data_IF_625083750975
#
_entry.id   IF_625083750975
#
_cell.length_a   1.000
_cell.length_b   1.000
_cell.length_c   1.000
_cell.angle_alpha   90.00
_cell.angle_beta   90.00
_cell.angle_gamma   90.00
#
_symmetry.space_group_name_H-M   'P 1'
#
loop_
_entity.id
_entity.type
_entity.pdbx_description
1 polymer ?
#
# COMPACT_ATOMS: atom_id res chain seq x y z
N UNK A 1 -17.44 -23.58 46.89
CA UNK A 1 -17.11 -23.40 44.92
C UNK A 1 -17.69 -22.28 44.59
N UNK A 2 -16.77 -21.50 43.87
CA UNK A 2 -16.25 -21.70 42.56
C UNK A 2 -15.26 -20.07 42.52
N UNK A 3 -13.94 -20.09 42.80
CA UNK A 3 -13.02 -18.85 42.47
C UNK A 3 -12.62 -19.10 41.03
N UNK A 4 -13.28 -17.64 40.20
CA UNK A 4 -13.05 -17.37 39.38
C UNK A 4 -11.11 -16.60 39.19
N UNK A 5 -10.75 -17.33 38.18
CA UNK A 5 -9.27 -17.04 38.01
C UNK A 5 -9.59 -16.06 36.61
N UNK A 6 -9.56 -14.67 36.67
CA UNK A 6 -9.32 -14.00 35.76
C UNK A 6 -7.72 -13.75 35.53
N UNK A 7 -7.58 -14.08 34.02
CA UNK A 7 -5.97 -14.05 33.97
C UNK A 7 -5.95 -12.57 32.87
N UNK A 8 -5.11 -11.59 33.83
CA UNK A 8 -4.75 -10.57 32.31
C UNK A 8 -3.69 -10.97 31.56
N UNK A 9 -3.53 -11.18 30.43
CA UNK A 9 -2.87 -11.45 29.75
C UNK A 9 -1.94 -10.12 29.54
N UNK A 10 -0.81 -9.71 29.21
CA UNK A 10 0.25 -8.98 29.51
C UNK A 10 0.80 -9.10 28.28
N UNK A 11 -0.03 -8.33 27.10
CA UNK A 11 0.99 -7.92 25.40
C UNK A 11 2.27 -6.96 26.21
N UNK A 12 3.03 -8.05 25.79
CA UNK A 12 4.64 -6.74 25.70
C UNK A 12 4.42 -5.84 24.78
N UNK A 13 4.81 -4.68 24.93
CA UNK A 13 4.61 -2.98 24.58
C UNK A 13 5.82 -3.44 23.44
N UNK A 14 7.07 -4.35 23.01
CA UNK A 14 7.17 -4.88 21.46
C UNK A 14 6.03 -5.28 20.57
N UNK A 15 5.42 -6.45 21.32
CA UNK A 15 4.55 -6.94 20.35
C UNK A 15 3.69 -6.63 20.03
N UNK A 16 2.73 -5.21 20.60
CA UNK A 16 1.91 -3.96 20.49
C UNK A 16 2.44 -3.22 19.04
N UNK A 17 3.85 -2.75 19.67
CA UNK A 17 4.62 -2.00 18.43
C UNK A 17 4.81 -2.81 17.19
N UNK A 18 5.30 -4.08 17.06
CA UNK A 18 4.35 -5.03 15.88
C UNK A 18 3.60 -5.01 15.29
N UNK A 19 2.20 -5.10 16.19
CA UNK A 19 1.25 -5.30 15.49
C UNK A 19 0.45 -3.83 15.00
N UNK A 20 0.93 -2.43 15.77
CA UNK A 20 0.64 -1.09 15.34
C UNK A 20 1.39 -1.04 14.07
N UNK A 21 2.71 -1.19 14.05
CA UNK A 21 3.48 -0.63 12.62
C UNK A 21 3.35 -1.30 11.91
N UNK A 22 3.20 -3.01 11.30
CA UNK A 22 2.29 -3.62 10.63
C UNK A 22 1.03 -3.19 10.36
N UNK A 23 0.19 -2.48 10.79
CA UNK A 23 -1.62 -2.16 10.38
C UNK A 23 -0.88 -0.58 9.65
N UNK A 24 -0.14 0.47 10.05
CA UNK A 24 0.55 1.74 9.57
C UNK A 24 1.29 1.44 8.38
N UNK A 25 1.90 0.31 8.22
CA UNK A 25 2.45 0.18 6.94
C UNK A 25 1.68 -0.46 5.66
N UNK A 26 0.09 -1.13 6.11
CA UNK A 26 -0.38 -1.87 5.34
C UNK A 26 -1.28 -0.89 4.74
N UNK A 27 -1.64 0.16 5.43
CA UNK A 27 -2.48 1.77 5.17
C UNK A 27 -1.02 2.33 3.98
N UNK A 28 0.19 2.36 4.12
CA UNK A 28 0.83 3.22 3.37
C UNK A 28 1.21 2.78 2.30
N UNK A 29 0.96 1.23 2.01
CA UNK A 29 0.74 0.96 0.78
C UNK A 29 -0.51 0.69 -0.10
N UNK A 30 -1.68 1.50 0.45
CA UNK A 30 -3.11 1.28 -0.22
C UNK A 30 -3.49 2.94 -0.45
N UNK A 31 -2.75 3.97 0.20
CA UNK A 31 -2.88 5.22 0.32
C UNK A 31 -2.10 6.03 -0.67
N UNK A 32 -1.78 6.13 -1.57
CA UNK A 32 -0.90 7.18 -2.45
C UNK A 32 -1.35 8.56 -2.04
N UNK A 33 -0.50 8.98 -1.14
CA UNK A 33 -0.05 10.46 -0.24
C UNK A 33 -0.75 11.31 -1.61
N UNK A 34 0.13 11.51 -2.34
CA UNK A 34 -0.11 12.92 -3.52
C UNK A 34 -1.17 12.69 -4.23
N UNK A 35 -1.72 11.68 -4.50
CA UNK A 35 -3.31 11.03 -5.33
C UNK A 35 -4.29 11.49 -4.32
N UNK A 36 -4.39 11.11 -2.79
CA UNK A 36 -5.47 11.19 -1.82
C UNK A 36 -5.85 13.11 -1.78
N UNK A 37 -4.69 13.88 -2.15
CA UNK A 37 -4.83 15.48 -2.12
C UNK A 37 -5.59 15.55 -3.76
N UNK A 38 -6.05 15.30 -4.24
CA UNK A 38 -6.69 14.89 -5.41
C UNK A 38 -7.90 14.25 -5.61
N UNK A 39 -7.27 13.05 -5.55
CA UNK A 39 -8.84 12.02 -5.92
C UNK A 39 -9.42 11.26 -4.74
N UNK A 40 -10.94 11.15 -4.53
CA UNK A 40 -11.49 10.32 -3.83
C UNK A 40 -11.06 9.07 -3.33
N UNK A 41 -11.65 8.03 -2.53
CA UNK A 41 -11.18 6.51 -2.64
C UNK A 41 -11.26 6.36 -3.76
N UNK A 42 -12.63 6.66 -4.22
CA UNK A 42 -13.41 5.61 -5.19
C UNK A 42 -12.57 5.73 -6.32
N UNK A 43 -12.30 7.18 -6.67
CA UNK A 43 -11.61 7.63 -8.14
C UNK A 43 -9.95 6.46 -7.76
N UNK A 44 -9.68 6.27 -7.01
CA UNK A 44 -7.90 5.57 -6.65
C UNK A 44 -8.24 4.22 -6.80
N UNK A 45 -9.59 3.92 -6.28
CA UNK A 45 -9.95 2.32 -6.55
C UNK A 45 -10.36 2.20 -8.18
N UNK A 46 -10.83 2.69 -8.81
CA UNK A 46 -11.26 2.76 -10.59
C UNK A 46 -10.37 2.64 -11.11
N UNK A 47 -8.76 3.89 -10.81
CA UNK A 47 -7.73 3.59 -11.48
C UNK A 47 -7.14 2.42 -10.97
N UNK A 48 -7.44 2.13 -10.22
CA UNK A 48 -6.59 0.57 -9.51
C UNK A 48 -7.23 -0.66 -9.94
N UNK A 49 -8.28 -0.77 -10.67
CA UNK A 49 -9.04 -1.75 -11.22
C UNK A 49 -8.76 -1.21 -12.83
N UNK A 50 -8.35 -0.09 -13.28
CA UNK A 50 -8.24 -0.26 -14.67
C UNK A 50 -6.45 -0.37 -14.91
N UNK A 51 -6.02 0.03 -13.96
CA UNK A 51 -4.47 -0.73 -14.08
C UNK A 51 -4.14 -2.34 -13.96
N UNK A 52 -4.81 -2.85 -13.30
CA UNK A 52 -5.05 -4.47 -13.44
C UNK A 52 -5.31 -5.01 -14.75
N UNK A 53 -6.40 -4.20 -15.25
CA UNK A 53 -6.52 -4.97 -16.34
C UNK A 53 -5.53 -4.71 -17.56
N UNK A 54 -4.77 -3.64 -17.36
CA UNK A 54 -3.55 -3.32 -18.21
C UNK A 54 -2.66 -4.60 -18.10
N UNK A 55 -2.34 -4.45 -16.46
CA UNK A 55 -1.27 -5.38 -16.19
C UNK A 55 -1.37 -6.43 -15.34
N UNK A 56 -2.05 -7.33 -16.53
CA UNK A 56 -2.79 -8.47 -15.64
C UNK A 56 -1.65 -9.88 -14.76
N UNK A 57 -0.47 -9.79 -15.38
CA UNK A 57 0.73 -9.82 -14.05
C UNK A 57 0.44 -9.96 -12.66
N UNK A 58 0.08 -8.56 -12.46
CA UNK A 58 0.29 -7.48 -11.02
C UNK A 58 -0.99 -7.92 -10.43
N UNK A 59 -2.08 -8.15 -10.84
CA UNK A 59 -3.36 -8.71 -10.57
C UNK A 59 -4.05 -8.76 -9.20
N UNK A 60 -2.92 -9.75 -8.22
CA UNK A 60 -3.27 -10.16 -7.15
C UNK A 60 -2.59 -9.19 -5.96
N UNK A 61 -3.56 -8.57 -5.06
CA UNK A 61 -3.15 -8.44 -4.18
C UNK A 61 -1.41 -8.37 -3.24
N UNK A 62 -1.44 -10.01 -3.25
CA UNK A 62 -0.38 -10.22 -2.89
C UNK A 62 1.10 -9.89 -3.63
N UNK A 63 1.07 -10.58 -4.63
CA UNK A 63 1.84 -9.95 -5.98
C UNK A 63 1.92 -8.39 -5.90
N UNK A 64 1.03 -7.40 -5.55
CA UNK A 64 1.01 -6.50 -6.01
C UNK A 64 1.95 -5.49 -4.13
N UNK A 65 1.53 -6.25 -3.09
CA UNK A 65 2.01 -5.83 -2.22
C UNK A 65 3.71 -6.21 -1.49
N UNK A 66 4.01 -7.32 -2.61
CA UNK A 66 5.41 -8.00 -2.61
C UNK A 66 6.17 -6.74 -3.53
N UNK A 67 5.73 -6.31 -4.59
CA UNK A 67 6.40 -5.45 -5.22
C UNK A 67 6.64 -4.04 -4.80
N UNK A 68 5.37 -3.33 -3.77
CA UNK A 68 5.51 -2.00 -3.40
C UNK A 68 6.62 -2.63 -2.38
N UNK A 69 6.56 -3.14 -1.67
CA UNK A 69 7.92 -3.73 -0.59
C UNK A 69 8.91 -4.25 -0.98
N UNK A 70 9.32 -4.47 -2.02
CA UNK A 70 10.88 -5.13 -2.73
C UNK A 70 11.46 -3.77 -3.58
N UNK A 71 10.68 -2.64 -3.53
CA UNK A 71 11.19 -1.45 -4.58
C UNK A 71 12.01 -0.68 -3.17
N UNK A 72 12.85 -1.30 -2.05
CA UNK A 72 13.39 -0.49 -1.33
C UNK A 72 14.89 -0.55 -2.02
N UNK A 73 15.17 0.97 -2.26
CA UNK A 73 16.14 1.80 -2.25
C UNK A 73 17.09 2.12 -0.25
N UNK A 74 16.38 2.06 0.42
CA UNK A 74 17.10 1.87 1.92
C UNK A 74 16.38 1.06 2.65
N UNK A 75 16.65 0.36 3.28
CA UNK A 75 16.20 -0.17 4.48
C UNK A 75 15.96 -0.18 6.04
N UNK A 76 16.65 1.18 6.21
CA UNK A 76 16.47 2.27 7.30
C UNK A 76 15.09 3.34 7.07
N UNK A 77 14.37 3.40 6.21
CA UNK A 77 13.58 4.51 6.32
C UNK A 77 12.13 3.65 6.42
N UNK A 78 11.05 4.91 6.79
CA UNK A 78 10.31 4.35 6.71
C UNK A 78 9.51 3.74 5.64
N UNK A 79 8.40 2.96 5.67
CA UNK A 79 7.92 2.91 4.37
C UNK A 79 7.13 3.72 3.59
N UNK A 80 6.87 4.82 3.65
CA UNK A 80 6.19 6.23 3.21
C UNK A 80 7.72 6.65 2.80
N UNK A 81 8.44 6.95 3.31
CA UNK A 81 9.64 7.87 2.77
C UNK A 81 10.00 6.90 1.44
N UNK A 82 10.22 5.56 1.60
CA UNK A 82 10.90 4.46 0.71
C UNK A 82 9.44 4.30 -0.87
N UNK A 83 8.52 4.53 -0.53
CA UNK A 83 7.56 4.90 -1.33
C UNK A 83 7.53 6.03 -2.23
N UNK A 84 7.86 7.21 -1.81
CA UNK A 84 7.90 8.61 -2.20
C UNK A 84 9.44 8.56 -3.41
N UNK A 85 10.69 7.94 -2.53
CA UNK A 85 11.65 7.74 -3.00
C UNK A 85 11.56 6.88 -4.78
N UNK A 86 10.47 6.00 -4.36
CA UNK A 86 10.11 4.82 -5.79
C UNK A 86 9.27 5.35 -6.79
N UNK A 87 8.18 6.58 -6.02
CA UNK A 87 7.49 7.25 -6.87
C UNK A 87 8.50 8.61 -7.72
N UNK A 88 9.15 8.67 -7.02
CA UNK A 88 10.05 10.11 -7.77
C UNK A 88 11.23 9.32 -8.37
N UNK A 89 11.32 8.32 -8.48
CA UNK A 89 12.31 7.35 -9.32
C UNK A 89 11.49 7.22 -10.63
N UNK A 90 10.75 6.51 -10.09
CA UNK A 90 9.83 5.99 -11.39
C UNK A 90 9.39 7.67 -12.50
N UNK A 91 9.56 8.76 -11.75
CA UNK A 91 9.14 9.74 -13.25
C UNK A 91 10.44 10.30 -13.80
N UNK A 92 11.74 10.13 -12.60
CA UNK A 92 13.12 10.44 -13.33
C UNK A 92 13.46 9.42 -14.30
N UNK A 93 12.84 8.26 -14.36
CA UNK A 93 13.52 7.15 -15.28
C UNK A 93 12.25 7.24 -16.52
N UNK A 94 11.40 7.67 -15.90
CA UNK A 94 10.46 7.35 -17.09
C UNK A 94 9.09 5.84 -16.92
N UNK A 95 9.25 5.63 -15.74
CA UNK A 95 8.63 4.47 -15.13
C UNK A 95 7.41 4.92 -15.22
N UNK A 96 6.58 4.68 -15.78
CA UNK A 96 5.13 5.25 -15.77
C UNK A 96 4.15 4.55 -16.69
N UNK A 97 2.70 5.11 -16.55
CA UNK A 97 1.71 4.01 -16.66
C UNK A 97 0.87 5.03 -17.39
N UNK A 98 0.19 5.23 -18.42
CA UNK A 98 -0.87 6.04 -18.49
C UNK A 98 -2.45 4.93 -18.37
N UNK A 99 -2.97 5.42 -16.81
CA UNK A 99 -4.58 4.82 -17.32
C UNK A 99 -5.65 5.68 -17.45
N UNK A 100 -6.46 5.50 -17.59
CA UNK A 100 -7.64 6.60 -17.82
C UNK A 100 -7.52 7.98 -18.01
N UNK A 101 -6.21 8.29 -18.98
CA UNK A 101 -5.72 9.51 -19.54
C UNK A 101 -5.18 10.20 -18.30
N UNK A 102 -4.65 9.40 -17.21
CA UNK A 102 -3.21 10.15 -16.39
C UNK A 102 -2.26 9.42 -16.13
N UNK A 103 -1.23 10.41 -16.36
CA UNK A 103 0.16 9.45 -16.31
C UNK A 103 0.22 9.21 -14.79
N UNK A 104 0.87 8.05 -14.38
CA UNK A 104 1.22 7.62 -12.78
C UNK A 104 2.50 7.61 -12.87
N UNK A 105 3.29 7.34 -11.56
CA UNK A 105 4.26 6.55 -11.61
C UNK A 105 3.71 4.98 -11.73
N UNK A 106 4.79 4.19 -11.65
CA UNK A 106 4.22 2.62 -11.56
C UNK A 106 3.79 2.36 -10.46
N UNK A 107 4.60 3.12 -8.86
CA UNK A 107 4.50 2.48 -8.10
C UNK A 107 2.98 3.23 -7.29
N UNK A 108 2.76 4.19 -7.92
CA UNK A 108 1.11 5.06 -7.55
C UNK A 108 0.14 3.60 -8.04
N UNK A 109 0.20 3.51 -9.19
CA UNK A 109 -0.36 2.36 -10.22
C UNK A 109 -0.78 1.63 -9.28
N UNK A 110 0.12 0.91 -8.56
CA UNK A 110 0.32 -0.29 -8.05
C UNK A 110 -0.42 -0.17 -6.63
N UNK A 111 -0.14 1.08 -5.93
CA UNK A 111 -1.14 1.46 -4.75
C UNK A 111 -2.49 1.76 -5.23
N UNK A 112 -3.06 2.41 -6.09
CA UNK A 112 -3.88 2.36 -6.75
C UNK A 112 -4.94 1.16 -6.79
N UNK A 113 -3.96 0.14 -7.57
CA UNK A 113 -4.61 -1.59 -7.91
C UNK A 113 -4.31 -2.31 -6.43
N UNK A 114 -3.68 -2.17 -5.45
CA UNK A 114 -3.73 -2.86 -4.40
C UNK A 114 -4.87 -2.20 -3.50
N UNK A 115 -5.47 -1.03 -3.24
CA UNK A 115 -6.42 -0.10 -3.00
C UNK A 115 -7.63 -1.00 -3.36
N UNK A 116 -7.78 -1.59 -4.90
CA UNK A 116 -8.85 -2.10 -5.64
C UNK A 116 -9.17 -3.28 -4.86
N UNK A 117 -8.41 -4.08 -4.47
CA UNK A 117 -8.41 -5.63 -4.17
C UNK A 117 -9.22 -5.82 -3.19
N UNK A 118 -9.06 -4.99 -1.72
CA UNK A 118 -9.22 -4.47 -0.63
C UNK A 118 -11.01 -4.53 -0.14
N UNK A 119 -12.12 -4.17 -1.33
CA UNK A 119 -13.31 -4.14 -0.86
C UNK A 119 -14.00 -4.23 -2.44
N UNK A 120 -15.06 -5.66 -2.59
CA UNK A 120 -16.11 -5.35 -3.55
C UNK A 120 -16.71 -4.38 -4.12
N UNK A 121 -16.67 -3.79 -5.36
CA UNK A 121 -17.26 -2.62 -5.63
C UNK A 121 -18.72 -2.86 -5.04
#
# INVERSE_FOLDING_TARGET
MLSAVGGIGFISISAAYYYMSDAGDDDALTQPQSLSLIWDTKAIRHIGNQYRLIVPVENSAHALSNLLRAESFNAGASIVSRLNESITHDFETGNTVLVDGWILSVTEARQCALASTLQPD
#
